data_IF_409890914301
#
_entry.id   IF_409890914301
#
_cell.length_a   1.000
_cell.length_b   1.000
_cell.length_c   1.000
_cell.angle_alpha   90.00
_cell.angle_beta   90.00
_cell.angle_gamma   90.00
#
_symmetry.space_group_name_H-M   'P 1'
#
loop_
_entity.id
_entity.type
_entity.pdbx_description
1 polymer ?
#
# COMPACT_ATOMS: atom_id res chain seq x y z
N UNK A 1 27.01 14.76 15.00
CA UNK A 1 26.79 14.47 13.21
C UNK A 1 25.86 13.72 12.64
N UNK A 2 24.88 14.59 12.58
CA UNK A 2 23.35 14.08 11.54
C UNK A 2 23.55 14.14 10.19
N UNK A 3 23.75 12.56 10.29
CA UNK A 3 23.95 12.38 8.44
C UNK A 3 22.57 12.78 7.68
N UNK A 4 21.99 13.65 7.05
CA UNK A 4 20.96 14.45 6.16
C UNK A 4 20.04 13.37 5.57
N UNK A 5 19.08 12.95 5.88
CA UNK A 5 18.26 11.93 5.39
C UNK A 5 18.35 11.89 4.28
N UNK A 6 18.70 10.70 3.58
CA UNK A 6 18.81 11.39 1.79
C UNK A 6 17.42 11.11 1.58
N UNK A 7 16.40 12.00 0.90
CA UNK A 7 15.07 12.27 0.41
C UNK A 7 13.83 11.22 0.51
N UNK A 8 14.35 9.71 0.85
CA UNK A 8 13.29 8.81 1.26
C UNK A 8 12.83 8.94 3.07
N UNK A 9 13.76 9.41 3.47
CA UNK A 9 13.24 9.37 4.64
C UNK A 9 11.95 8.99 5.52
N UNK A 10 11.16 10.01 4.68
CA UNK A 10 9.85 10.39 5.10
C UNK A 10 8.50 9.69 3.32
N UNK A 11 9.25 9.14 2.48
CA UNK A 11 8.17 9.19 1.28
C UNK A 11 7.94 7.51 1.39
N UNK A 12 8.77 6.84 1.99
CA UNK A 12 8.66 5.39 1.96
C UNK A 12 7.58 5.50 3.36
N UNK A 13 7.82 5.87 4.28
CA UNK A 13 6.58 5.44 5.46
C UNK A 13 4.81 6.08 4.82
N UNK A 14 5.35 7.29 4.22
CA UNK A 14 3.58 8.02 3.81
C UNK A 14 3.36 6.91 2.77
N UNK A 15 3.57 5.76 2.03
CA UNK A 15 3.57 5.42 0.74
C UNK A 15 2.76 3.93 1.26
N UNK A 16 3.67 3.64 2.70
CA UNK A 16 2.99 2.41 3.62
C UNK A 16 1.80 2.68 4.18
N UNK A 17 1.58 4.13 4.73
CA UNK A 17 0.11 4.51 5.41
C UNK A 17 -0.79 4.15 4.17
N UNK A 18 -0.83 4.36 3.02
CA UNK A 18 -2.11 3.84 2.15
C UNK A 18 -2.76 3.07 2.30
N UNK A 19 -2.43 1.74 2.59
CA UNK A 19 -3.21 0.35 2.84
C UNK A 19 -4.20 0.56 4.02
N UNK A 20 -4.01 1.25 5.20
CA UNK A 20 -4.22 2.15 6.39
C UNK A 20 -5.48 2.81 6.32
N UNK A 21 -5.12 4.12 5.86
CA UNK A 21 -6.42 5.13 4.73
C UNK A 21 -7.19 4.32 4.17
N UNK A 22 -7.08 3.59 3.36
CA UNK A 22 -7.52 2.64 2.23
C UNK A 22 -8.80 1.89 2.98
N UNK A 23 -8.06 0.79 4.23
CA UNK A 23 -9.53 0.21 4.57
C UNK A 23 -10.13 0.61 5.70
N UNK A 24 -9.41 1.56 6.53
CA UNK A 24 -10.24 2.76 7.52
C UNK A 24 -11.24 3.13 7.01
N UNK A 25 -10.61 4.35 6.13
CA UNK A 25 -11.71 5.42 4.98
C UNK A 25 -12.72 4.51 4.32
N UNK A 26 -12.23 3.52 3.56
CA UNK A 26 -13.08 2.57 2.59
C UNK A 26 -14.36 1.92 3.40
N UNK A 27 -13.99 1.33 4.74
CA UNK A 27 -15.16 0.97 5.33
C UNK A 27 -16.58 2.14 5.21
N UNK A 28 -16.47 3.44 5.23
CA UNK A 28 -17.47 4.49 4.88
C UNK A 28 -18.15 4.24 3.61
N UNK A 29 -17.36 4.05 2.31
CA UNK A 29 -18.22 3.37 0.91
C UNK A 29 -18.05 2.13 0.69
N UNK A 30 -17.43 1.11 1.79
CA UNK A 30 -17.73 0.21 1.33
C UNK A 30 -18.94 -0.86 2.12
N UNK A 31 -19.04 -0.03 2.77
CA UNK A 31 -20.70 -0.89 3.81
C UNK A 31 -21.76 -0.12 2.96
N UNK A 32 -21.59 -0.80 2.18
CA UNK A 32 -22.92 -0.46 0.76
C UNK A 32 -22.89 -2.07 -0.09
N UNK A 33 -24.06 -2.94 0.56
CA UNK A 33 -24.16 -4.24 0.78
C UNK A 33 -24.48 -4.74 -0.71
N UNK A 34 -25.19 -3.23 -1.12
CA UNK A 34 -26.55 -3.85 -2.21
C UNK A 34 -25.46 -3.62 -3.97
N UNK A 35 -24.45 -3.05 -3.99
CA UNK A 35 -23.68 -3.58 -5.23
C UNK A 35 -22.99 -4.69 -4.87
N UNK A 36 -23.24 -5.98 -5.77
CA UNK A 36 -22.65 -7.18 -5.96
C UNK A 36 -21.82 -6.71 -7.15
N UNK A 37 -20.28 -7.31 -7.00
CA UNK A 37 -19.08 -7.28 -8.01
C UNK A 37 -18.93 -8.56 -7.81
N UNK A 38 -19.01 -9.06 -9.43
CA UNK A 38 -18.25 -10.19 -9.74
C UNK A 38 -19.01 -11.45 -9.00
N UNK A 39 -20.45 -11.25 -8.78
CA UNK A 39 -21.26 -12.12 -8.05
C UNK A 39 -21.02 -12.14 -6.44
N UNK A 40 -19.86 -11.19 -5.83
CA UNK A 40 -19.55 -11.38 -4.43
C UNK A 40 -19.91 -10.15 -3.84
N UNK A 41 -20.23 -10.00 -2.67
CA UNK A 41 -20.52 -8.63 -1.61
C UNK A 41 -19.24 -7.53 -2.24
N UNK A 42 -19.89 -6.12 -2.53
CA UNK A 42 -18.64 -5.17 -2.61
C UNK A 42 -17.32 -5.47 -1.44
N UNK A 43 -17.94 -5.71 -0.28
CA UNK A 43 -16.53 -5.63 0.98
C UNK A 43 -16.23 -6.79 0.66
N UNK A 44 -16.36 -7.93 0.38
CA UNK A 44 -15.29 -9.02 0.03
C UNK A 44 -14.06 -8.74 -1.27
N UNK A 45 -14.79 -7.85 -2.28
CA UNK A 45 -14.20 -7.64 -3.41
C UNK A 45 -13.34 -6.21 -3.14
N UNK A 46 -13.46 -5.49 -2.10
CA UNK A 46 -12.68 -4.49 -1.82
C UNK A 46 -11.85 -4.70 -0.79
N UNK A 47 -11.62 -6.51 -0.14
CA UNK A 47 -10.55 -6.84 0.87
C UNK A 47 -9.64 -7.14 0.01
N UNK A 48 -9.94 -8.02 -1.02
CA UNK A 48 -9.00 -8.27 -1.93
C UNK A 48 -8.60 -7.87 -2.59
N UNK A 49 -8.97 -6.23 -3.29
CA UNK A 49 -8.42 -5.72 -3.83
C UNK A 49 -7.25 -4.68 -2.79
N UNK A 50 -7.95 -4.95 -1.40
CA UNK A 50 -6.98 -3.66 -0.72
C UNK A 50 -5.61 -5.41 -0.47
N UNK A 51 -5.70 -6.32 -0.20
CA UNK A 51 -4.85 -7.01 -0.15
C UNK A 51 -4.12 -7.61 -1.74
N UNK A 52 -4.52 -7.74 -3.13
CA UNK A 52 -3.29 -7.48 -3.65
C UNK A 52 -2.77 -5.84 -3.76
N UNK A 53 -3.24 -4.48 -3.58
CA UNK A 53 -2.55 -3.67 -3.69
C UNK A 53 -1.53 -3.35 -2.12
N UNK A 54 -1.63 -4.09 -1.36
CA UNK A 54 -0.21 -4.29 -0.79
C UNK A 54 0.84 -4.39 -0.88
N UNK A 55 0.25 -5.91 -1.96
CA UNK A 55 1.46 -6.28 -2.56
C UNK A 55 2.10 -5.77 -3.50
N UNK A 56 1.61 -4.57 -4.12
CA UNK A 56 1.77 -3.71 -5.11
C UNK A 56 2.73 -2.52 -4.44
N UNK A 57 1.97 -1.95 -3.31
CA UNK A 57 3.10 -1.28 -2.64
C UNK A 57 3.95 -1.37 -1.83
N UNK A 58 4.20 -2.39 -1.65
CA UNK A 58 5.54 -3.03 -0.65
C UNK A 58 6.32 -3.43 -2.28
N UNK A 59 6.02 -3.87 -3.61
CA UNK A 59 7.32 -3.66 -4.74
C UNK A 59 6.91 -2.61 -5.23
N UNK A 60 6.44 -1.56 -5.13
CA UNK A 60 6.40 0.04 -5.29
C UNK A 60 7.93 0.21 -4.44
N UNK A 61 7.47 0.30 -2.95
CA UNK A 61 8.55 0.64 -1.94
C UNK A 61 9.84 -0.13 -2.09
N UNK A 62 10.09 -1.54 -2.34
CA UNK A 62 10.93 -1.62 -2.80
C UNK A 62 11.83 -1.51 -4.12
N UNK A 63 11.16 -1.22 -5.21
CA UNK A 63 11.42 -0.10 -6.69
C UNK A 63 12.29 1.19 -5.68
N UNK A 64 11.60 2.07 -5.22
CA UNK A 64 11.42 3.09 -4.60
C UNK A 64 12.84 3.45 -3.66
N UNK A 65 12.81 1.94 -3.20
CA UNK A 65 14.16 2.14 -1.75
C UNK A 65 15.17 1.90 -2.39
N UNK A 66 16.18 2.93 -2.55
CA UNK A 66 17.67 2.99 -3.12
C UNK A 66 18.56 2.16 -2.24
N UNK A 67 18.29 1.41 -0.83
CA UNK A 67 19.15 1.09 -0.20
C UNK A 67 19.21 -0.49 -0.67
N UNK A 68 18.06 -0.75 -1.35
CA UNK A 68 18.11 -1.87 -2.10
C UNK A 68 18.75 -2.79 -3.17
N UNK A 69 19.38 -1.19 -3.68
CA UNK A 69 20.07 -0.92 -4.65
C UNK A 69 21.79 -2.20 -4.48
N UNK A 70 22.12 -1.89 -2.95
CA UNK A 70 23.51 -1.96 -2.57
C UNK A 70 23.71 -3.76 -2.46
N UNK A 71 22.90 -4.29 -2.03
CA UNK A 71 23.08 -5.29 -1.44
C UNK A 71 23.10 -6.58 -2.85
N UNK A 72 22.84 -5.85 -4.11
CA UNK A 72 22.91 -7.31 -5.86
C UNK A 72 24.39 -6.70 -6.32
N UNK A 73 25.59 -6.55 -6.02
CA UNK A 73 26.20 -5.84 -6.04
C UNK A 73 27.79 -6.75 -5.30
N UNK A 74 27.79 -7.67 -5.07
CA UNK A 74 28.85 -8.76 -4.19
C UNK A 74 28.81 -9.79 -4.50
#
# INVERSE_FOLDING_TARGET
MSKPRPVGGALLPLIGAIPFIGILGGIWFANRVTPYVLGMPFILFWIVLWVALISVVMAVIYKLDPRNREEHSA
#
